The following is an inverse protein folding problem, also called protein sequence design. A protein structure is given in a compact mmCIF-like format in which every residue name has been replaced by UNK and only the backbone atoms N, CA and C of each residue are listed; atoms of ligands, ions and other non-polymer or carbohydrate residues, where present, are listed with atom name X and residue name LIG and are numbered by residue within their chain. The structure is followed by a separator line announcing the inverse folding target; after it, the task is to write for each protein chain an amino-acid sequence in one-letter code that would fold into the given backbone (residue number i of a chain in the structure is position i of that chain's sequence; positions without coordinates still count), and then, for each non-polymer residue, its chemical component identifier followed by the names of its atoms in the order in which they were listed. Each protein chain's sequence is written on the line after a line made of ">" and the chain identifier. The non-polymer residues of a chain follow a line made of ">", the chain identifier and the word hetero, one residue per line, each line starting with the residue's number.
data_IF_651824630160
#
_entry.id   IF_651824630160
#
_cell.length_a   1.000
_cell.length_b   1.000
_cell.length_c   1.000
_cell.angle_alpha   90.00
_cell.angle_beta   90.00
_cell.angle_gamma   90.00
#
_symmetry.space_group_name_H-M   'P 1'
#
loop_
_entity.id
_entity.type
_entity.pdbx_description
1 polymer ?
#
# COMPACT_ATOMS: atom_id res chain seq x y z
N UNK A 1 2.51 29.38 -12.76
CA UNK A 1 1.48 29.81 -11.36
C UNK A 1 0.37 28.69 -11.54
N UNK A 2 0.07 27.31 -10.97
CA UNK A 2 -0.56 26.79 -11.07
C UNK A 2 -2.06 27.02 -10.53
N UNK A 3 -3.33 27.51 -11.47
CA UNK A 3 -3.74 28.06 -10.82
C UNK A 3 -5.14 27.08 -10.27
N UNK A 4 -5.38 26.14 -10.50
CA UNK A 4 -6.01 25.07 -10.11
C UNK A 4 -5.23 23.99 -9.04
N UNK A 5 -4.40 24.46 -8.77
CA UNK A 5 -3.56 23.33 -8.02
C UNK A 5 -2.81 21.84 -8.74
N UNK A 6 -2.01 21.51 -7.96
CA UNK A 6 -1.69 19.87 -9.21
C UNK A 6 -2.46 18.92 -8.27
N UNK A 7 -3.07 18.59 -9.27
CA UNK A 7 -4.70 17.33 -9.11
C UNK A 7 -3.86 16.08 -9.39
N UNK A 8 -2.82 15.96 -10.59
CA UNK A 8 -2.33 14.42 -10.68
C UNK A 8 -0.71 14.71 -11.17
N UNK A 9 -0.14 13.81 -11.08
CA UNK A 9 1.22 13.81 -11.28
C UNK A 9 1.80 12.72 -12.75
N UNK A 10 1.50 13.68 -14.28
CA UNK A 10 1.20 12.24 -15.21
C UNK A 10 2.66 11.75 -15.43
N UNK A 11 3.65 12.33 -15.15
CA UNK A 11 4.95 10.95 -15.06
C UNK A 11 5.86 11.21 -14.20
N UNK A 12 5.44 10.52 -12.87
CA UNK A 12 6.73 10.24 -11.90
C UNK A 12 6.95 9.00 -11.95
N UNK A 13 8.46 8.72 -11.79
CA UNK A 13 8.95 7.13 -11.66
C UNK A 13 9.02 6.49 -10.59
N UNK A 14 8.61 5.45 -10.86
CA UNK A 14 8.35 4.65 -9.43
C UNK A 14 9.20 5.06 -8.32
N UNK A 15 10.61 5.35 -8.62
CA UNK A 15 10.85 5.93 -7.14
C UNK A 15 10.96 7.32 -6.08
N UNK A 16 10.08 8.27 -7.16
CA UNK A 16 9.37 9.51 -6.94
C UNK A 16 8.10 9.29 -5.95
N UNK A 17 7.27 8.14 -6.60
CA UNK A 17 5.70 8.12 -6.18
C UNK A 17 6.41 7.29 -4.78
N UNK A 18 7.35 6.49 -4.31
CA UNK A 18 7.84 5.68 -2.77
C UNK A 18 8.16 7.17 -2.26
N UNK A 19 9.26 8.16 -2.83
CA UNK A 19 9.39 8.90 -1.86
C UNK A 19 8.04 9.64 -1.31
N UNK A 20 7.44 10.31 -2.24
CA UNK A 20 6.16 10.80 -2.00
C UNK A 20 4.98 9.58 -0.70
N UNK A 21 5.05 8.66 -1.24
CA UNK A 21 4.25 8.15 -0.20
C UNK A 21 5.04 7.88 0.97
N UNK A 22 6.31 7.92 1.42
CA UNK A 22 7.47 7.85 2.05
C UNK A 22 6.01 8.96 3.20
N UNK A 23 6.44 10.22 2.73
CA UNK A 23 6.41 11.21 3.47
C UNK A 23 4.55 11.64 3.74
N UNK A 24 3.67 10.63 2.87
CA UNK A 24 2.42 11.04 3.42
C UNK A 24 2.37 10.28 4.50
N UNK A 25 3.11 9.06 4.71
CA UNK A 25 2.59 8.05 5.87
C UNK A 25 3.38 9.20 7.11
N UNK A 26 4.20 9.94 7.20
CA UNK A 26 5.20 10.56 8.44
C UNK A 26 3.82 11.65 8.13
N UNK A 27 3.53 11.95 7.47
CA UNK A 27 2.45 13.25 7.42
C UNK A 27 0.81 12.97 8.40
N UNK A 28 0.20 11.88 7.89
CA UNK A 28 -0.94 10.92 8.37
C UNK A 28 -0.32 10.49 9.87
N UNK A 29 0.53 10.20 10.20
CA UNK A 29 0.84 9.17 11.55
C UNK A 29 0.39 10.18 12.88
N UNK A 30 0.73 11.47 12.64
CA UNK A 30 -0.32 12.38 13.77
C UNK A 30 -1.02 12.59 13.74
N UNK A 31 -2.54 12.10 13.04
CA UNK A 31 -3.87 12.59 12.58
C UNK A 31 -4.66 11.49 12.40
N UNK A 32 -4.41 10.15 11.88
CA UNK A 32 -4.55 8.78 11.40
C UNK A 32 -4.55 7.55 12.84
N UNK A 33 -5.34 6.71 12.46
CA UNK A 33 -5.30 5.59 13.72
C UNK A 33 -3.96 4.18 13.37
N UNK A 34 -3.07 4.28 14.19
CA UNK A 34 -1.81 3.47 14.09
C UNK A 34 -1.96 2.26 13.34
N UNK A 35 -3.22 1.48 12.87
CA UNK A 35 -3.48 0.33 12.49
C UNK A 35 -3.40 1.03 10.95
N UNK A 36 -4.00 1.88 10.89
CA UNK A 36 -4.24 2.98 9.46
C UNK A 36 -2.94 3.02 8.79
N UNK A 37 -1.74 3.53 9.83
CA UNK A 37 -0.62 4.13 8.87
C UNK A 37 -0.25 2.48 8.97
N UNK A 38 0.16 1.61 10.04
CA UNK A 38 0.72 0.48 9.48
C UNK A 38 -0.03 -0.13 8.18
N UNK A 39 -0.96 -0.25 7.98
CA UNK A 39 -1.33 -1.42 6.96
C UNK A 39 -1.05 -0.57 5.66
N UNK A 40 -0.59 1.32 5.78
CA UNK A 40 0.23 1.73 4.25
C UNK A 40 1.33 1.81 4.43
N UNK A 41 1.77 1.70 5.54
CA UNK A 41 3.40 1.58 5.35
C UNK A 41 3.89 -0.06 5.10
N UNK A 42 3.33 -1.12 6.01
CA UNK A 42 3.47 -2.06 5.30
C UNK A 42 3.48 -2.67 3.95
N UNK A 43 2.47 -1.94 3.20
CA UNK A 43 1.98 -2.26 1.54
C UNK A 43 3.06 -1.41 1.30
N UNK A 44 3.42 -0.40 1.71
CA UNK A 44 4.83 0.53 0.99
C UNK A 44 6.36 -0.67 0.88
N UNK A 45 6.26 -1.23 1.96
CA UNK A 45 7.09 -1.88 1.97
C UNK A 45 7.14 -3.40 1.32
N UNK A 46 6.34 -3.67 1.18
CA UNK A 46 5.80 -5.22 0.59
C UNK A 46 6.01 -4.75 -1.35
N UNK A 47 5.55 -3.25 -1.39
CA UNK A 47 5.95 -3.16 -2.75
C UNK A 47 7.45 -2.73 -3.08
N UNK A 48 8.61 -2.39 -2.00
CA UNK A 48 9.99 -2.45 -1.94
C UNK A 48 10.14 -3.69 -2.52
N UNK A 49 9.74 -4.80 -1.26
CA UNK A 49 10.81 -6.26 -1.39
C UNK A 49 10.18 -6.67 -2.85
N UNK A 50 9.20 -6.35 -3.20
CA UNK A 50 8.94 -7.08 -4.19
C UNK A 50 9.29 -6.86 -5.50
N UNK A 51 9.81 -5.46 -5.48
CA UNK A 51 10.85 -4.74 -6.57
C UNK A 51 12.38 -4.80 -6.64
N UNK A 52 12.54 -5.85 -5.45
CA UNK A 52 14.11 -5.76 -5.47
C UNK A 52 14.73 -6.56 -6.75
N UNK A 53 15.81 -6.11 -7.17
CA UNK A 53 16.58 -6.98 -8.24
C UNK A 53 16.80 -8.46 -7.92
N UNK A 54 16.89 -8.68 -6.77
CA UNK A 54 16.87 -9.68 -6.53
C UNK A 54 16.49 -10.57 -5.10
N UNK A 55 15.67 -11.70 -5.74
CA UNK A 55 15.02 -12.08 -4.77
C UNK A 55 15.63 -12.98 -3.83
N UNK A 56 16.13 -13.23 -2.92
CA UNK A 56 17.13 -13.95 -2.08
C UNK A 56 16.07 -14.42 -1.08
N UNK A 57 16.54 -15.23 -0.12
CA UNK A 57 15.53 -15.58 0.67
C UNK A 57 14.79 -15.25 1.79
N UNK A 58 16.57 -14.12 2.25
CA UNK A 58 15.91 -12.96 3.05
C UNK A 58 14.67 -11.74 2.58
N UNK A 59 14.58 -11.90 1.26
CA UNK A 59 13.89 -10.73 0.48
C UNK A 59 12.60 -11.57 0.45
N UNK A 60 12.43 -12.99 0.26
CA UNK A 60 11.27 -13.64 0.60
C UNK A 60 10.53 -13.41 1.44
N UNK A 61 11.16 -13.80 2.72
CA UNK A 61 10.76 -13.85 4.18
C UNK A 61 10.25 -12.46 4.41
N UNK A 62 10.76 -11.11 4.14
CA UNK A 62 10.51 -10.14 3.84
C UNK A 62 9.10 -9.80 3.30
N UNK A 63 8.72 -10.43 2.47
CA UNK A 63 7.69 -9.93 1.27
C UNK A 63 6.66 -10.80 1.78
N UNK A 64 6.78 -11.68 2.49
CA UNK A 64 5.89 -12.94 3.52
C UNK A 64 5.54 -12.18 4.34
N UNK A 65 6.91 -11.59 5.49
CA UNK A 65 6.10 -11.04 6.60
C UNK A 65 5.33 -9.61 6.52
N UNK A 66 5.73 -8.94 5.25
CA UNK A 66 5.03 -7.61 5.29
C UNK A 66 3.50 -8.09 5.11
N UNK A 67 3.51 -9.22 3.88
CA UNK A 67 2.33 -9.66 3.36
C UNK A 67 1.02 -9.97 4.31
N UNK A 68 1.69 -10.66 5.36
CA UNK A 68 1.28 -11.29 6.81
C UNK A 68 0.47 -10.28 7.74
N UNK A 69 1.56 -8.46 7.79
CA UNK A 69 1.35 -7.81 8.65
C UNK A 69 -0.11 -7.03 8.00
N UNK A 70 0.51 -7.05 6.68
CA UNK A 70 -0.77 -6.15 6.34
C UNK A 70 -2.43 -6.78 5.86
N UNK A 71 -2.28 -8.10 6.05
CA UNK A 71 -3.45 -8.94 6.44
C UNK A 71 -3.74 -8.61 7.97
N UNK A 72 -3.38 -8.51 8.72
CA UNK A 72 -3.43 -8.38 10.55
C UNK A 72 -3.80 -6.69 10.04
N UNK A 73 -3.30 -5.91 9.76
CA UNK A 73 -4.20 -4.66 9.94
C UNK A 73 -5.02 -4.12 9.21
N UNK A 74 -5.17 -4.61 8.07
CA UNK A 74 -6.14 -3.98 6.47
C UNK A 74 -7.53 -3.91 7.24
N UNK A 75 -7.89 -4.24 8.32
CA UNK A 75 -9.57 -4.18 9.02
C UNK A 75 -9.50 -3.17 9.20
N UNK A 76 -8.42 -1.82 9.65
CA UNK A 76 -8.49 -0.83 10.01
C UNK A 76 -9.19 0.49 8.75
N UNK A 77 -8.82 -0.58 7.43
CA UNK A 77 -8.83 0.44 6.37
C UNK A 77 -10.79 0.66 6.43
N UNK A 78 -11.01 -0.59 6.64
CA UNK A 78 -12.74 -1.08 6.51
C UNK A 78 -13.23 -0.04 7.70
N UNK A 79 -12.86 -0.46 8.81
CA UNK A 79 -13.67 0.07 9.81
C UNK A 79 -13.25 1.71 10.08
N UNK A 80 -12.36 2.27 9.34
CA UNK A 80 -12.37 3.73 9.47
C UNK A 80 -13.13 4.09 8.37
N UNK A 81 -13.91 3.49 7.13
CA UNK A 81 -14.42 3.73 6.04
C UNK A 81 -13.94 4.26 4.96
N UNK A 82 -12.58 4.00 5.34
CA UNK A 82 -11.33 4.74 4.01
C UNK A 82 -11.38 3.84 3.18
N UNK A 83 -11.92 2.53 2.74
CA UNK A 83 -12.28 1.58 1.17
C UNK A 83 -13.53 2.32 1.28
N UNK A 84 -13.47 2.93 -0.11
CA UNK A 84 -14.56 3.68 -0.76
C UNK A 84 -14.79 3.17 -2.01
N UNK A 85 -15.75 2.60 -2.44
CA UNK A 85 -16.70 2.52 -4.10
C UNK A 85 -16.57 3.82 -4.90
N UNK A 86 -16.01 3.35 -6.17
CA UNK A 86 -16.06 4.89 -6.99
C UNK A 86 -16.84 5.47 -7.53
N UNK A 87 -18.32 4.56 -7.81
CA UNK A 87 -19.64 4.82 -8.57
C UNK A 87 -20.68 5.72 -7.03
N UNK A 88 -20.44 5.00 -5.93
CA UNK A 88 -21.48 5.51 -5.02
C UNK A 88 -21.00 5.80 -3.52
N UNK A 89 -19.64 6.21 -3.98
CA UNK A 89 -18.61 6.51 -2.95
C UNK A 89 -18.91 5.29 -1.59
N UNK A 90 -19.46 4.59 -1.53
CA UNK A 90 -20.08 4.15 0.10
C UNK A 90 -19.06 2.78 0.29
N UNK A 91 -18.84 3.11 1.89
CA UNK A 91 -17.85 2.20 2.12
C UNK A 91 -17.64 0.69 2.14
N UNK A 92 -16.53 0.15 0.97
CA UNK A 92 -16.89 -1.53 0.94
C UNK A 92 -16.59 -1.91 1.94
N UNK A 93 -17.35 -3.22 2.42
CA UNK A 93 -16.87 -4.35 3.37
C UNK A 93 -15.71 -5.29 2.71
N UNK A 94 -15.20 -5.52 1.22
CA UNK A 94 -14.28 -6.62 0.87
C UNK A 94 -13.05 -5.63 0.71
N UNK A 95 -12.65 -6.85 -0.02
CA UNK A 95 -10.82 -6.25 -0.56
C UNK A 95 -10.90 -7.02 -2.02
N UNK A 96 -12.14 -6.79 -3.20
CA UNK A 96 -11.95 -6.99 -4.55
C UNK A 96 -10.91 -6.80 -5.10
N UNK A 97 -10.28 -6.57 -4.69
CA UNK A 97 -8.61 -5.52 -5.52
C UNK A 97 -7.99 -6.46 -6.17
N UNK A 98 -7.98 -7.02 -7.62
CA UNK A 98 -7.41 -8.24 -8.17
C UNK A 98 -5.75 -7.82 -7.74
N UNK A 99 -5.28 -6.91 -8.10
CA UNK A 99 -3.98 -6.06 -7.58
C UNK A 99 -3.71 -6.70 -6.58
N UNK A 100 -4.56 -6.90 -5.35
CA UNK A 100 -4.11 -7.20 -4.04
C UNK A 100 -4.20 -8.29 -3.69
N UNK A 101 -4.60 -9.26 -4.49
CA UNK A 101 -5.30 -10.75 -4.57
C UNK A 101 -3.53 -10.97 -4.99
N UNK A 102 -3.30 -10.41 -5.96
CA UNK A 102 -1.80 -11.75 -6.80
C UNK A 102 -1.02 -11.03 -5.69
N UNK A 103 -0.42 -10.24 -4.55
CA UNK A 103 0.29 -9.89 -3.74
C UNK A 103 0.77 -11.56 -2.76
N UNK A 104 -0.71 -12.41 -2.67
CA UNK A 104 -0.47 -13.98 -2.31
C UNK A 104 0.37 -14.80 -3.07
N UNK A 105 0.25 -14.17 -4.26
CA UNK A 105 1.27 -15.26 -5.34
C UNK A 105 2.96 -14.78 -5.94
N UNK A 106 3.28 -13.60 -5.20
CA UNK A 106 4.38 -13.48 -5.46
C UNK A 106 5.63 -14.15 -5.03
N UNK A 107 5.49 -14.47 -3.60
CA UNK A 107 6.49 -15.53 -3.29
C UNK A 107 6.28 -16.92 -3.55
N UNK A 108 4.95 -17.26 -4.29
CA UNK A 108 5.14 -19.02 -4.61
C UNK A 108 5.29 -19.07 -5.65
N UNK A 109 5.38 -18.13 -6.82
CA UNK A 109 5.47 -17.79 -8.39
C UNK A 109 7.08 -18.22 -8.52
N UNK A 110 7.90 -17.67 -7.65
CA UNK A 110 9.57 -17.77 -7.81
C UNK A 110 9.97 -18.98 -7.30
N UNK A 111 9.81 -20.19 -6.71
CA UNK A 111 9.92 -21.22 -6.38
C UNK A 111 9.25 -22.27 -7.54
#
# INVERSE_FOLDING_TARGET
>A
HFSTGITKLKQVGGRAQRDMQRFIIIVIAGAADPDVVVTLRVLMEFRYYSQSTSLTLVTQDKIQSTLQEFHEHKGAIIKFGLHRGPTTNAVLKHWHIPKLELMQNIVPSIE
#
